data_IF_094458125209
#
_entry.id   IF_094458125209
#
_cell.length_a   1.000
_cell.length_b   1.000
_cell.length_c   1.000
_cell.angle_alpha   90.00
_cell.angle_beta   90.00
_cell.angle_gamma   90.00
#
_symmetry.space_group_name_H-M   'P 1'
#
loop_
_entity.id
_entity.type
_entity.pdbx_description
1 polymer ?
#
# COMPACT_ATOMS: atom_id res chain seq x y z
N UNK A 1 -7.20 18.92 -9.36
CA UNK A 1 -7.06 18.59 -10.97
C UNK A 1 -7.29 16.86 -11.47
N UNK A 2 -6.53 16.20 -10.30
CA UNK A 2 -6.18 14.52 -10.22
C UNK A 2 -7.57 14.13 -10.09
N UNK A 3 -8.56 14.59 -8.94
CA UNK A 3 -9.68 14.21 -8.91
C UNK A 3 -10.82 14.95 -10.18
N UNK A 4 -10.38 15.97 -10.82
CA UNK A 4 -11.28 15.80 -11.70
C UNK A 4 -10.82 15.20 -12.98
N UNK A 5 -9.86 14.60 -13.16
CA UNK A 5 -9.35 13.78 -14.26
C UNK A 5 -10.10 12.56 -13.89
N UNK A 6 -10.01 11.68 -12.76
CA UNK A 6 -10.44 10.72 -12.21
C UNK A 6 -12.15 10.44 -12.45
N UNK A 7 -12.82 11.48 -12.25
CA UNK A 7 -14.13 11.85 -12.16
C UNK A 7 -14.76 11.59 -13.90
N UNK A 8 -13.81 11.82 -14.64
CA UNK A 8 -13.83 11.71 -16.43
C UNK A 8 -13.27 10.72 -17.14
N UNK A 9 -12.38 10.01 -16.27
CA UNK A 9 -12.65 8.26 -17.03
C UNK A 9 -13.62 7.42 -17.08
N UNK A 10 -13.96 6.54 -18.03
CA UNK A 10 -14.74 5.66 -17.99
C UNK A 10 -13.98 4.49 -17.49
N UNK A 11 -12.58 4.15 -17.56
CA UNK A 11 -11.96 3.08 -17.45
C UNK A 11 -10.72 3.75 -16.59
N UNK A 12 -10.48 3.89 -15.69
CA UNK A 12 -9.56 4.01 -14.83
C UNK A 12 -8.50 3.51 -14.55
N UNK A 13 -7.32 3.67 -14.20
CA UNK A 13 -6.41 2.62 -14.12
C UNK A 13 -6.45 2.47 -12.60
N UNK A 14 -5.87 1.22 -12.33
CA UNK A 14 -5.29 0.66 -10.37
C UNK A 14 -4.50 1.96 -10.72
N UNK A 15 -4.56 2.21 -9.06
CA UNK A 15 -3.08 2.82 -8.47
C UNK A 15 -2.52 1.52 -7.29
N UNK A 16 -1.20 1.74 -7.66
CA UNK A 16 -0.88 1.60 -6.67
C UNK A 16 0.62 2.16 -5.81
N UNK A 17 0.55 1.63 -4.58
CA UNK A 17 1.90 2.36 -3.59
C UNK A 17 2.46 0.86 -3.17
N UNK A 18 3.71 0.90 -3.39
CA UNK A 18 4.84 0.36 -3.27
C UNK A 18 6.06 0.97 -2.47
N UNK A 19 6.55 -0.41 -1.36
CA UNK A 19 7.74 0.14 -0.69
C UNK A 19 8.37 -1.16 -1.00
N UNK A 20 9.70 -0.60 -1.64
CA UNK A 20 10.89 -1.75 -1.96
C UNK A 20 11.74 -1.54 -0.97
N UNK A 21 11.61 -0.74 0.08
CA UNK A 21 12.73 -0.47 1.00
C UNK A 21 12.48 -0.78 2.29
N UNK A 22 11.41 -1.55 2.50
CA UNK A 22 11.36 -2.02 4.32
C UNK A 22 12.30 -2.83 4.68
N UNK A 23 12.58 -2.80 6.07
CA UNK A 23 13.81 -3.42 6.29
C UNK A 23 12.85 -3.53 8.11
N UNK A 24 14.02 -4.80 8.63
CA UNK A 24 13.60 -5.22 10.14
C UNK A 24 14.22 -4.36 10.87
N UNK A 25 14.35 -4.73 12.56
CA UNK A 25 14.49 -3.95 13.00
C UNK A 25 16.02 -4.03 13.23
N UNK A 26 17.00 -5.02 12.75
CA UNK A 26 18.42 -4.84 12.01
C UNK A 26 18.87 -4.21 11.14
N UNK A 27 18.02 -3.59 10.48
CA UNK A 27 18.05 -2.49 9.05
C UNK A 27 18.26 -3.46 8.02
N UNK A 28 18.08 -4.75 8.10
CA UNK A 28 18.42 -5.22 6.48
C UNK A 28 16.88 -5.41 6.02
N UNK A 29 17.51 -5.22 4.82
CA UNK A 29 16.13 -4.93 3.82
C UNK A 29 15.27 -6.24 3.24
N UNK A 30 13.85 -6.36 3.53
CA UNK A 30 13.19 -7.27 4.05
C UNK A 30 12.78 -8.45 2.38
N UNK A 31 12.62 -7.62 1.55
CA UNK A 31 12.68 -7.78 -0.02
C UNK A 31 14.01 -7.44 -0.89
N UNK A 32 14.21 -8.78 -1.71
CA UNK A 32 15.52 -8.25 -2.24
C UNK A 32 15.46 -7.50 -3.38
N UNK A 33 14.67 -6.63 -3.81
CA UNK A 33 14.38 -5.75 -4.81
C UNK A 33 14.92 -5.73 -6.26
N UNK A 34 15.48 -4.81 -6.98
CA UNK A 34 15.80 -4.83 -8.10
C UNK A 34 15.24 -5.58 -9.16
N UNK A 35 15.46 -6.72 -9.76
CA UNK A 35 15.18 -7.50 -10.82
C UNK A 35 13.93 -8.17 -9.94
N UNK A 36 13.71 -8.77 -8.83
CA UNK A 36 12.65 -9.46 -7.98
C UNK A 36 11.31 -8.56 -7.75
N UNK A 37 11.87 -7.26 -8.45
CA UNK A 37 9.96 -6.22 -7.75
C UNK A 37 9.56 -6.57 -9.17
N UNK A 38 9.70 -6.72 -10.03
CA UNK A 38 9.00 -8.03 -11.79
C UNK A 38 7.91 -9.03 -10.91
N UNK A 39 8.50 -9.56 -9.87
CA UNK A 39 7.36 -10.41 -8.65
C UNK A 39 5.83 -9.91 -8.45
N UNK A 40 6.11 -8.45 -7.88
CA UNK A 40 5.00 -7.99 -7.55
C UNK A 40 4.86 -7.15 -8.22
N UNK A 41 5.71 -6.64 -9.30
CA UNK A 41 4.69 -5.98 -10.66
C UNK A 41 3.42 -7.11 -11.74
N UNK A 42 4.01 -8.81 -11.24
CA UNK A 42 3.30 -9.26 -12.24
C UNK A 42 2.29 -9.63 -11.68
N UNK A 43 2.50 -10.00 -9.94
CA UNK A 43 0.74 -9.53 -8.88
C UNK A 43 -0.47 -8.43 -9.77
N UNK A 44 0.55 -7.22 -9.63
CA UNK A 44 -0.32 -5.87 -10.36
C UNK A 44 -0.66 -6.44 -11.45
N UNK A 45 -0.23 -6.93 -12.33
CA UNK A 45 -0.71 -7.38 -13.61
C UNK A 45 -1.92 -8.21 -13.38
N UNK A 46 -1.89 -9.32 -12.98
CA UNK A 46 -2.78 -10.43 -12.34
C UNK A 46 -4.03 -9.50 -11.65
N UNK A 47 -3.86 -8.59 -11.04
CA UNK A 47 -5.07 -7.65 -9.90
C UNK A 47 -5.57 -7.36 -11.24
N UNK A 48 -5.40 -6.53 -11.82
CA UNK A 48 -5.76 -5.60 -12.83
C UNK A 48 -6.58 -6.72 -13.80
N UNK A 49 -5.50 -8.19 -13.85
CA UNK A 49 -6.88 -9.23 -15.07
C UNK A 49 -7.75 -9.44 -13.90
N UNK A 50 -7.99 -9.43 -12.94
CA UNK A 50 -8.74 -10.47 -11.85
C UNK A 50 -8.33 -11.38 -12.00
N UNK A 51 -7.05 -12.28 -11.79
CA UNK A 51 -6.31 -13.67 -11.81
C UNK A 51 -5.83 -13.52 -10.30
N UNK A 52 -5.82 -12.71 -9.74
CA UNK A 52 -5.13 -12.76 -8.32
C UNK A 52 -6.08 -12.32 -7.33
N UNK A 53 -6.10 -12.94 -5.96
CA UNK A 53 -6.17 -12.33 -4.72
C UNK A 53 -5.48 -11.11 -3.91
N UNK A 54 -6.53 -10.65 -3.24
CA UNK A 54 -5.92 -9.92 -2.23
C UNK A 54 -6.21 -9.98 -0.56
N UNK A 55 -5.28 -9.56 0.15
CA UNK A 55 -5.93 -9.54 1.59
C UNK A 55 -6.56 -8.25 1.83
N UNK A 56 -7.82 -7.42 2.39
CA UNK A 56 -8.21 -6.59 3.16
C UNK A 56 -7.55 -5.41 4.52
N UNK A 57 -7.02 -4.43 4.16
CA UNK A 57 -6.43 -3.99 5.39
C UNK A 57 -7.06 -2.40 5.50
N UNK A 58 -6.64 -1.52 6.23
CA UNK A 58 -7.23 -0.15 6.53
C UNK A 58 -6.34 0.97 5.54
N UNK A 59 -5.34 0.02 5.22
CA UNK A 59 -4.24 1.02 3.94
C UNK A 59 -4.76 0.21 2.46
N UNK A 60 -5.81 -0.32 2.46
CA UNK A 60 -6.22 -0.66 1.08
C UNK A 60 -5.50 -2.16 1.18
N UNK A 61 -5.21 -2.80 -0.16
CA UNK A 61 -5.69 -4.10 -0.76
C UNK A 61 -4.16 -4.50 -0.82
N UNK A 62 -3.20 -5.62 0.30
CA UNK A 62 -1.96 -6.08 0.46
C UNK A 62 -2.16 -7.50 -0.38
N UNK A 63 -0.81 -7.85 -1.49
CA UNK A 63 -0.71 -9.53 -1.66
C UNK A 63 -1.11 -10.38 -0.58
N UNK A 64 -2.28 -11.44 -0.69
CA UNK A 64 -1.10 -12.76 0.43
C UNK A 64 -0.19 -13.26 0.26
N UNK A 65 0.49 -13.83 1.52
CA UNK A 65 1.65 -14.36 1.10
C UNK A 65 2.02 -15.26 -0.22
N UNK A 66 0.81 -15.89 -0.30
CA UNK A 66 0.31 -16.80 -1.72
C UNK A 66 0.54 -16.51 -3.22
N UNK A 67 0.20 -14.87 -2.70
CA UNK A 67 0.45 -14.48 -4.24
C UNK A 67 1.66 -13.69 -4.88
N UNK A 68 2.40 -14.06 -4.21
CA UNK A 68 3.73 -13.62 -4.20
C UNK A 68 4.66 -14.89 -4.61
N UNK A 69 5.05 -14.95 -6.20
CA UNK A 69 5.93 -15.76 -6.51
C UNK A 69 7.25 -15.51 -5.35
N UNK A 70 7.21 -16.14 -4.76
CA UNK A 70 9.22 -15.94 -3.82
C UNK A 70 9.74 -17.58 -4.57
N UNK A 71 9.57 -18.43 -5.60
CA UNK A 71 10.11 -19.22 -5.79
C UNK A 71 11.48 -18.93 -5.91
N UNK A 72 12.84 -19.06 -5.31
CA UNK A 72 14.18 -19.39 -5.91
C UNK A 72 14.71 -18.07 -4.78
N UNK A 73 13.71 -17.51 -4.01
CA UNK A 73 13.88 -15.89 -3.12
C UNK A 73 14.66 -16.74 -1.83
N UNK A 74 15.68 -16.14 -1.38
CA UNK A 74 15.90 -16.70 0.15
C UNK A 74 15.29 -15.41 0.14
N UNK A 75 13.94 -15.69 1.61
CA UNK A 75 12.84 -15.02 2.14
C UNK A 75 12.36 -16.19 2.75
N UNK A 76 12.30 -15.69 4.11
CA UNK A 76 11.95 -16.74 5.05
C UNK A 76 10.73 -15.99 5.32
N UNK A 77 9.31 -17.23 5.49
CA UNK A 77 8.17 -16.83 6.11
C UNK A 77 7.78 -16.10 6.63
N UNK A 78 8.51 -15.85 8.01
CA UNK A 78 8.65 -14.15 8.39
C UNK A 78 8.71 -13.16 8.21
N UNK A 79 9.99 -12.85 7.48
CA UNK A 79 10.25 -11.66 6.11
C UNK A 79 9.08 -11.49 5.54
N UNK A 80 8.30 -12.51 4.97
CA UNK A 80 7.33 -11.81 4.26
C UNK A 80 5.74 -11.73 4.73
N UNK A 81 6.27 -12.56 6.15
CA UNK A 81 4.51 -11.76 6.87
C UNK A 81 4.90 -10.61 7.47
N UNK A 82 6.30 -10.15 7.95
CA UNK A 82 6.48 -8.96 8.09
C UNK A 82 6.49 -7.59 7.11
N UNK A 83 6.56 -8.21 5.87
CA UNK A 83 6.48 -7.27 4.67
C UNK A 83 5.55 -7.07 4.17
N UNK A 84 4.35 -7.85 4.36
CA UNK A 84 2.61 -7.48 3.96
C UNK A 84 1.62 -7.64 5.38
N UNK A 85 2.53 -7.16 6.51
CA UNK A 85 1.83 -6.69 8.35
C UNK A 85 1.74 -4.93 7.79
N UNK A 86 0.40 -4.39 8.38
CA UNK A 86 0.40 -3.12 8.35
C UNK A 86 0.08 -3.06 10.30
N UNK A 87 1.00 -2.30 10.44
CA UNK A 87 1.43 -2.24 12.09
C UNK A 87 0.07 -0.92 12.42
N UNK A 88 -0.97 -1.21 13.25
CA UNK A 88 -1.76 -0.25 13.45
C UNK A 88 -0.82 1.21 14.17
N UNK A 89 -0.35 1.02 15.05
CA UNK A 89 0.16 1.62 16.01
C UNK A 89 0.90 2.71 15.09
N UNK A 90 2.22 2.30 14.47
CA UNK A 90 2.71 2.93 13.93
C UNK A 90 2.02 3.62 12.16
N UNK A 91 1.17 3.03 11.76
CA UNK A 91 -0.02 3.69 10.88
C UNK A 91 -0.71 4.67 11.20
N UNK A 92 -1.13 4.60 12.74
CA UNK A 92 -1.51 5.66 13.22
C UNK A 92 -1.20 6.96 13.31
N UNK A 93 0.30 7.10 13.31
CA UNK A 93 1.40 8.27 13.37
C UNK A 93 1.58 8.59 12.02
N UNK A 94 1.31 7.74 11.72
CA UNK A 94 1.44 7.96 9.71
C UNK A 94 0.58 9.38 9.53
N UNK A 95 -0.69 8.44 9.53
CA UNK A 95 -1.79 9.12 9.34
C UNK A 95 -2.01 10.41 10.35
N UNK A 96 -1.44 10.75 11.39
CA UNK A 96 -1.38 11.79 12.13
C UNK A 96 -0.28 13.27 11.48
N UNK A 97 0.42 12.52 10.77
CA UNK A 97 1.74 13.30 10.38
C UNK A 97 1.03 13.61 8.53
N UNK A 98 0.74 12.72 8.30
CA UNK A 98 -0.48 12.99 6.38
C UNK A 98 -1.83 13.91 6.72
N UNK A 99 -2.20 14.37 8.24
CA UNK A 99 -2.99 14.81 8.39
C UNK A 99 -2.16 16.46 8.94
N UNK A 100 -1.47 16.28 9.18
CA UNK A 100 -0.54 17.90 9.56
C UNK A 100 -0.38 18.25 8.47
N UNK A 101 0.45 17.27 7.23
CA UNK A 101 0.90 18.12 6.37
C UNK A 101 -0.71 18.28 5.33
N UNK A 102 -1.61 17.55 5.13
CA UNK A 102 -3.08 18.03 4.50
C UNK A 102 -3.26 19.16 4.83
N UNK A 103 -2.97 19.76 6.01
CA UNK A 103 -3.83 20.85 6.68
C UNK A 103 -3.21 22.16 6.26
N UNK A 104 -1.89 21.92 5.67
CA UNK A 104 -1.09 23.35 5.44
C UNK A 104 -1.44 23.86 3.78
N UNK A 105 -2.03 22.83 3.45
CA UNK A 105 -3.30 23.78 2.02
C UNK A 105 -4.57 24.41 2.41
N UNK A 106 -4.67 24.20 3.47
CA UNK A 106 -5.66 25.29 3.95
C UNK A 106 -7.04 24.99 3.29
N UNK A 107 -7.66 25.94 2.95
CA UNK A 107 -8.88 26.01 1.84
C UNK A 107 -8.56 25.52 0.52
N UNK A 108 -7.44 25.01 0.05
CA UNK A 108 -7.06 24.58 -0.92
C UNK A 108 -7.31 22.86 -1.19
N UNK A 109 -7.69 22.43 0.12
CA UNK A 109 -7.46 21.13 0.26
C UNK A 109 -9.09 20.76 0.04
N UNK A 110 -9.16 19.61 -1.16
CA UNK A 110 -10.11 19.25 -1.47
C UNK A 110 -10.63 18.12 -0.57
N UNK A 111 -11.99 18.14 0.02
CA UNK A 111 -12.41 17.90 1.19
C UNK A 111 -12.82 15.97 1.01
N UNK A 112 -12.55 14.94 -0.50
CA UNK A 112 -12.55 14.18 -0.71
C UNK A 112 -10.94 13.17 -0.17
N UNK A 113 -9.78 14.51 0.17
CA UNK A 113 -8.67 13.64 0.40
C UNK A 113 -8.53 13.45 2.48
N UNK A 114 -10.03 14.48 2.66
CA UNK A 114 -9.73 14.62 4.27
C UNK A 114 -10.87 13.00 4.21
N UNK A 115 -11.95 13.03 3.51
CA UNK A 115 -12.59 11.84 3.64
C UNK A 115 -12.07 10.54 3.72
N UNK A 116 -10.85 10.30 2.75
CA UNK A 116 -9.97 9.07 2.35
C UNK A 116 -9.15 8.62 3.89
N UNK A 117 -8.57 9.81 4.50
CA UNK A 117 -7.76 10.06 5.54
C UNK A 117 -8.27 9.48 6.67
N UNK A 118 -9.46 10.23 7.08
CA UNK A 118 -10.73 9.78 8.05
C UNK A 118 -11.29 7.82 7.66
N UNK A 119 -11.14 7.59 6.93
CA UNK A 119 -11.58 5.75 6.31
C UNK A 119 -10.74 5.63 6.93
N UNK A 120 -9.06 5.40 6.05
CA UNK A 120 -8.17 4.82 6.99
C UNK A 120 -7.81 4.82 8.28
N UNK A 121 -7.57 6.55 8.58
CA UNK A 121 -7.81 6.64 10.31
C UNK A 121 -8.95 5.38 11.26
N UNK A 122 -9.98 5.48 10.50
CA UNK A 122 -11.31 4.37 11.25
C UNK A 122 -11.04 2.84 11.40
N UNK A 123 -10.56 2.58 9.97
CA UNK A 123 -9.84 1.35 9.95
C UNK A 123 -8.75 0.53 10.54
N UNK A 124 -7.73 1.46 10.87
CA UNK A 124 -6.85 1.25 11.99
C UNK A 124 -6.90 1.35 13.03
N UNK A 125 -8.80 1.67 14.08
CA UNK A 125 -8.79 1.11 15.20
C UNK A 125 -9.96 -0.09 15.57
N UNK A 126 -10.11 -0.51 14.55
CA UNK A 126 -11.07 -1.58 14.02
C UNK A 126 -9.83 -2.83 14.14
#
# INVERSE_FOLDING_TARGET
>A
HWLDVGARLTQPPRIYHVNWFRQDAHGKYLWPGYGENLRVLAWMLDRCAGSAGAAESAIGRLPRPQDLNTTGLNVSEDSLRALLTVDPAMWRKEAADVRAYLQQFGSRLPAALLQELKATEQGLMD
#
